data_IF_807083139193
#
_entry.id   IF_807083139193
#
_cell.length_a   1.000
_cell.length_b   1.000
_cell.length_c   1.000
_cell.angle_alpha   90.00
_cell.angle_beta   90.00
_cell.angle_gamma   90.00
#
_symmetry.space_group_name_H-M   'P 1'
#
loop_
_entity.id
_entity.type
_entity.pdbx_description
1 polymer ?
#
# COMPACT_ATOMS: atom_id res chain seq x y z
N UNK A 1 -21.70 -14.67 1.66
CA UNK A 1 -20.23 -14.32 1.55
C UNK A 1 -20.09 -12.74 2.00
N UNK A 2 -19.77 -12.08 2.68
CA UNK A 2 -19.35 -10.50 2.88
C UNK A 2 -18.30 -10.32 1.34
N UNK A 3 -19.06 -9.50 0.68
CA UNK A 3 -18.34 -9.05 -0.46
C UNK A 3 -18.06 -7.80 0.22
N UNK A 4 -16.38 -7.89 0.62
CA UNK A 4 -15.77 -6.18 1.01
C UNK A 4 -16.02 -5.07 0.35
N UNK A 5 -16.43 -4.33 0.20
CA UNK A 5 -16.48 -2.92 -0.79
C UNK A 5 -15.10 -2.45 -1.49
N UNK A 6 -13.73 -3.22 -0.98
CA UNK A 6 -13.04 -2.89 -1.36
C UNK A 6 -12.11 -4.63 -1.36
N UNK A 7 -12.11 -4.91 -2.10
CA UNK A 7 -11.55 -6.55 -2.18
C UNK A 7 -10.10 -6.46 -2.60
N UNK A 8 -9.61 -5.69 -3.25
CA UNK A 8 -8.14 -5.44 -3.37
C UNK A 8 -7.38 -4.74 -1.93
N UNK A 9 -8.01 -3.66 -1.21
CA UNK A 9 -7.33 -3.26 -0.24
C UNK A 9 -7.50 -3.99 0.85
N UNK A 10 -8.56 -5.21 1.14
CA UNK A 10 -8.68 -6.28 2.15
C UNK A 10 -7.15 -7.36 1.86
N UNK A 11 -7.19 -7.67 0.43
CA UNK A 11 -5.67 -8.64 0.07
C UNK A 11 -4.66 -8.25 0.16
N UNK A 12 -4.34 -6.55 0.25
CA UNK A 12 -3.16 -5.92 0.52
C UNK A 12 -2.71 -5.91 1.50
N UNK A 13 -3.93 -5.69 2.78
CA UNK A 13 -3.79 -5.48 3.84
C UNK A 13 -3.49 -6.73 4.93
N UNK A 14 -4.33 -7.65 4.26
CA UNK A 14 -3.87 -9.42 4.98
C UNK A 14 -2.46 -9.58 4.56
N UNK A 15 -2.45 -9.34 3.30
CA UNK A 15 -0.73 -10.12 2.97
C UNK A 15 0.41 -9.46 3.39
N UNK A 16 0.09 -7.89 3.76
CA UNK A 16 1.09 -7.04 4.17
C UNK A 16 1.30 -7.00 5.84
N UNK A 17 0.33 -7.20 6.23
CA UNK A 17 -0.40 -8.11 8.15
C UNK A 17 0.41 -9.25 8.40
N UNK A 18 0.22 -10.75 7.69
CA UNK A 18 1.03 -11.58 7.48
C UNK A 18 2.39 -11.76 7.49
N UNK A 19 2.82 -11.04 6.54
CA UNK A 19 4.30 -10.84 6.00
C UNK A 19 5.10 -10.10 6.90
N UNK A 20 4.76 -8.72 7.42
CA UNK A 20 5.59 -7.55 8.00
C UNK A 20 5.24 -7.44 9.27
N UNK A 21 4.06 -7.69 10.03
CA UNK A 21 3.39 -8.17 11.33
C UNK A 21 3.80 -6.73 11.35
N UNK A 22 3.26 -5.40 10.68
CA UNK A 22 3.25 -4.09 10.81
C UNK A 22 2.87 -3.21 12.57
N UNK A 23 3.46 -2.64 13.11
CA UNK A 23 2.82 -2.32 14.00
C UNK A 23 1.77 -1.10 13.46
N UNK A 24 1.79 -0.49 12.80
CA UNK A 24 1.14 0.74 12.11
C UNK A 24 1.00 0.31 10.40
N UNK A 25 0.14 0.01 9.59
CA UNK A 25 -0.57 -0.09 8.66
C UNK A 25 -1.69 0.73 8.40
N UNK A 26 -1.48 1.63 7.24
CA UNK A 26 -2.88 2.81 6.77
C UNK A 26 -2.66 2.21 4.98
N UNK A 27 -3.61 2.32 4.30
CA UNK A 27 -3.91 2.38 3.18
C UNK A 27 -4.89 3.20 2.83
N UNK A 28 -4.90 3.83 1.50
CA UNK A 28 -4.87 4.67 1.20
C UNK A 28 -5.62 4.86 -0.61
N UNK A 29 -6.82 4.38 -1.46
CA UNK A 29 -7.03 4.14 -1.67
C UNK A 29 -7.38 5.78 -2.84
N UNK A 30 -6.51 5.95 -3.22
CA UNK A 30 -6.03 7.63 -4.41
C UNK A 30 -7.24 7.32 -6.11
N UNK A 31 -8.04 6.41 -6.35
CA UNK A 31 -8.18 6.07 -7.62
C UNK A 31 -9.62 6.83 -8.16
N UNK A 32 -10.11 7.27 -7.08
CA UNK A 32 -10.60 8.02 -7.54
C UNK A 32 -10.40 9.70 -7.91
N UNK A 33 -9.29 10.23 -7.85
CA UNK A 33 -8.51 11.53 -8.33
C UNK A 33 -8.44 11.30 -9.29
N UNK A 34 -8.23 10.02 -10.45
CA UNK A 34 -7.38 10.13 -11.76
C UNK A 34 -8.87 9.20 -12.93
N UNK A 35 -10.17 9.20 -12.20
CA UNK A 35 -11.29 8.79 -12.67
C UNK A 35 -11.57 9.96 -14.04
N UNK A 36 -11.75 11.20 -13.88
CA UNK A 36 -11.83 11.92 -15.00
C UNK A 36 -11.43 12.11 -16.06
N UNK A 37 -10.19 10.85 -16.53
CA UNK A 37 -10.06 11.22 -17.82
C UNK A 37 -10.83 10.30 -18.57
N UNK A 38 -11.46 10.94 -19.98
CA UNK A 38 -12.47 10.48 -20.64
C UNK A 38 -12.08 9.61 -21.31
N UNK A 39 -11.11 8.97 -21.68
CA UNK A 39 -10.05 7.78 -22.19
C UNK A 39 -10.58 6.23 -21.17
N UNK A 40 -10.69 6.24 -19.92
CA UNK A 40 -10.95 5.44 -18.94
C UNK A 40 -12.98 4.78 -18.89
N UNK A 41 -13.27 4.56 -20.27
CA UNK A 41 -14.70 4.10 -20.12
C UNK A 41 -14.21 2.76 -20.30
N UNK A 42 -13.09 2.24 -20.41
CA UNK A 42 -13.46 0.96 -21.52
C UNK A 42 -12.47 0.08 -20.11
N UNK A 43 -11.89 0.79 -19.02
CA UNK A 43 -10.71 0.26 -18.20
C UNK A 43 -11.94 0.14 -16.81
N UNK A 44 -12.56 -1.19 -16.70
CA UNK A 44 -12.95 -1.67 -15.43
C UNK A 44 -12.52 -1.41 -13.91
N UNK A 45 -11.42 -1.10 -13.84
CA UNK A 45 -10.73 -0.74 -12.51
C UNK A 45 -10.88 0.17 -12.30
N UNK A 46 -11.26 0.81 -10.92
CA UNK A 46 -11.72 2.15 -9.71
C UNK A 46 -10.93 1.74 -8.58
N UNK A 47 -9.93 0.89 -9.04
CA UNK A 47 -8.63 0.43 -7.84
C UNK A 47 -7.34 0.28 -8.17
N UNK A 48 -6.86 1.32 -9.05
CA UNK A 48 -5.45 1.50 -9.55
C UNK A 48 -4.48 1.94 -8.89
N UNK A 49 -4.77 3.29 -7.77
CA UNK A 49 -3.66 4.08 -7.27
C UNK A 49 -3.82 3.64 -5.54
N UNK A 50 -2.88 3.27 -5.15
CA UNK A 50 -2.62 3.13 -3.52
C UNK A 50 -1.18 3.91 -3.26
N UNK A 51 -1.81 4.13 -1.74
CA UNK A 51 -0.68 4.83 -1.40
C UNK A 51 -0.65 3.93 -0.17
N UNK A 52 0.44 2.85 0.54
CA UNK A 52 0.54 2.37 1.77
C UNK A 52 1.41 2.81 2.74
N UNK A 53 1.03 3.00 3.78
CA UNK A 53 2.14 3.26 4.80
C UNK A 53 2.21 2.56 5.91
N UNK A 54 3.68 1.83 5.98
CA UNK A 54 4.01 0.83 7.30
C UNK A 54 4.65 0.87 7.95
N UNK A 55 4.10 0.90 9.09
CA UNK A 55 5.16 1.21 10.07
C UNK A 55 5.88 -0.54 10.81
N UNK A 56 7.16 -0.83 10.51
CA UNK A 56 7.82 -2.34 11.11
C UNK A 56 8.60 -2.43 11.23
N UNK A 57 9.12 -3.12 12.07
CA UNK A 57 10.29 -3.89 12.54
C UNK A 57 10.84 -4.26 11.71
N UNK A 58 10.04 -5.03 10.67
CA UNK A 58 11.06 -5.64 9.53
C UNK A 58 11.55 -5.15 8.56
N UNK A 59 11.50 -3.96 8.69
CA UNK A 59 11.92 -2.84 7.86
C UNK A 59 13.79 -2.11 8.43
N UNK A 60 13.88 -2.85 9.62
CA UNK A 60 14.64 -2.16 10.25
C UNK A 60 16.50 -3.14 9.75
N UNK A 61 17.24 -2.37 10.01
CA UNK A 61 18.11 -2.58 9.03
C UNK A 61 18.37 -3.11 7.38
N UNK A 62 17.37 -2.41 6.83
CA UNK A 62 17.16 -2.39 5.50
C UNK A 62 17.37 -1.21 5.07
N UNK A 63 17.52 -0.65 3.86
CA UNK A 63 17.78 0.44 3.11
C UNK A 63 16.29 0.40 2.14
N UNK A 64 16.20 1.81 1.89
CA UNK A 64 14.86 2.10 1.21
C UNK A 64 14.34 1.40 -0.01
N UNK A 65 15.13 0.95 -1.04
CA UNK A 65 14.62 0.11 -1.90
C UNK A 65 14.39 -1.28 -1.77
N UNK A 66 15.08 -2.10 -0.65
CA UNK A 66 15.18 -2.98 -0.14
C UNK A 66 13.70 -3.06 0.20
N UNK A 67 13.44 -1.93 1.29
CA UNK A 67 11.90 -2.27 2.06
C UNK A 67 10.71 -2.46 1.07
N UNK A 68 11.07 -1.38 -0.19
CA UNK A 68 10.01 -1.29 -1.06
C UNK A 68 9.84 -2.61 -1.89
N UNK A 69 11.40 -3.41 -2.65
CA UNK A 69 11.52 -4.74 -3.14
C UNK A 69 10.17 -5.54 -2.00
N UNK A 70 10.68 -5.50 -0.97
CA UNK A 70 10.02 -6.86 -0.24
C UNK A 70 8.13 -6.64 -0.65
N UNK A 71 8.33 -5.33 -0.14
CA UNK A 71 6.52 -4.91 -0.51
C UNK A 71 5.42 -5.15 -1.53
N UNK A 72 6.65 -4.87 -2.90
CA UNK A 72 6.31 -5.00 -4.24
C UNK A 72 6.36 -6.43 -4.66
N UNK A 73 7.28 -7.04 -4.02
CA UNK A 73 7.69 -8.90 -4.26
C UNK A 73 5.73 -9.38 -3.43
N UNK A 74 5.50 -9.00 -2.53
CA UNK A 74 3.99 -9.28 -1.72
C UNK A 74 3.15 -9.10 -2.11
N UNK A 75 2.97 -7.99 -2.77
CA UNK A 75 1.91 -7.91 -3.70
C UNK A 75 2.24 -7.80 -5.52
N UNK A 76 2.38 -8.81 -5.60
CA UNK A 76 3.11 -9.12 -7.10
C UNK A 76 1.91 -9.79 -8.05
N UNK A 77 1.50 -10.60 -6.97
CA UNK A 77 -0.16 -10.79 -7.94
C UNK A 77 -0.70 -9.85 -8.11
N UNK A 78 -1.10 -9.61 -6.80
CA UNK A 78 -2.20 -7.78 -7.01
C UNK A 78 -1.89 -6.96 -8.25
N UNK A 79 -1.01 -6.76 -8.11
CA UNK A 79 -0.11 -5.24 -9.07
C UNK A 79 -0.24 -6.64 -10.87
N UNK A 80 -0.17 -7.80 -10.52
CA UNK A 80 -0.04 -8.81 -12.16
C UNK A 80 -1.86 -8.88 -12.22
N UNK A 81 -2.42 -8.84 -11.81
CA UNK A 81 -3.62 -9.39 -11.71
C UNK A 81 -4.79 -7.93 -12.93
N UNK A 82 -5.64 -8.83 -13.59
CA UNK A 82 -6.44 -8.34 -14.54
C UNK A 82 -7.59 -6.87 -13.85
N UNK A 83 -7.00 -5.76 -14.16
CA UNK A 83 -7.22 -4.67 -13.64
C UNK A 83 -6.88 -4.44 -11.80
N UNK A 84 -5.38 -4.80 -11.72
CA UNK A 84 -4.98 -4.77 -10.55
C UNK A 84 -4.02 -3.39 -10.52
N UNK A 85 -3.55 -3.12 -9.90
CA UNK A 85 -2.48 -1.86 -8.98
C UNK A 85 -1.54 -1.37 -10.09
N UNK A 86 -2.34 -0.04 -10.69
CA UNK A 86 -0.92 0.42 -11.80
C UNK A 86 0.01 1.23 -11.09
N UNK A 87 -0.16 2.23 -9.84
CA UNK A 87 0.63 3.09 -9.17
C UNK A 87 0.25 2.41 -7.88
N UNK A 88 1.89 2.03 -6.88
CA UNK A 88 1.58 2.12 -5.63
C UNK A 88 3.22 2.85 -5.37
N UNK A 89 2.49 3.66 -4.12
CA UNK A 89 3.33 4.47 -2.92
C UNK A 89 3.67 3.85 -2.08
N UNK A 90 4.70 3.72 -1.74
CA UNK A 90 5.09 3.30 -0.38
C UNK A 90 5.79 3.99 0.68
N UNK A 91 5.19 4.35 2.13
CA UNK A 91 6.11 5.02 3.02
C UNK A 91 6.15 3.54 4.23
N UNK A 92 7.71 3.13 3.85
CA UNK A 92 8.55 2.20 4.91
C UNK A 92 8.86 2.83 6.05
N UNK A 93 8.46 2.89 7.47
CA UNK A 93 9.38 3.03 8.11
C UNK A 93 9.50 2.26 8.95
N UNK A 94 10.87 2.24 9.80
CA UNK A 94 10.13 1.76 11.35
C UNK A 94 9.66 2.56 12.22
N UNK A 95 9.50 1.44 13.46
CA UNK A 95 9.07 2.00 14.75
C UNK A 95 9.27 3.63 14.96
N UNK A 96 10.59 3.35 15.31
CA UNK A 96 11.75 4.36 15.90
C UNK A 96 11.72 5.73 14.99
N UNK A 97 11.92 5.05 13.12
CA UNK A 97 11.03 6.65 12.59
C UNK A 97 10.17 7.13 12.55
N UNK A 98 8.88 5.80 12.49
CA UNK A 98 7.31 6.77 12.72
C UNK A 98 7.75 7.47 13.99
N UNK A 99 8.33 7.31 15.26
CA UNK A 99 7.80 7.51 16.39
C UNK A 99 8.71 9.33 16.50
N UNK A 100 10.02 9.29 15.82
CA UNK A 100 10.71 10.76 15.20
C UNK A 100 10.09 11.49 14.21
N UNK A 101 8.92 10.67 13.64
CA UNK A 101 8.47 11.51 12.86
C UNK A 101 6.92 12.32 13.44
N UNK A 102 6.95 11.59 14.29
CA UNK A 102 5.46 11.94 14.90
C UNK A 102 5.64 13.27 15.68
N UNK A 103 6.91 12.94 16.61
CA UNK A 103 8.05 14.06 17.13
C UNK A 103 7.60 15.32 16.65
N UNK A 104 8.29 15.38 15.38
CA UNK A 104 8.59 16.26 14.79
C UNK A 104 7.62 17.00 14.35
N UNK A 105 6.40 16.43 13.77
CA UNK A 105 5.03 16.84 13.31
C UNK A 105 4.37 17.75 14.35
N UNK A 106 4.70 17.59 15.74
CA UNK A 106 4.15 18.11 16.72
C UNK A 106 4.61 19.35 17.42
N UNK A 107 5.86 19.21 16.74
CA UNK A 107 6.96 21.15 17.28
C UNK A 107 6.32 21.90 16.08
#
# INVERSE_FOLDING_TARGET
MATSQHPLEDAVRQKITEALKPTSLEIFNDSHLHAHHKAMKDTTSQETHFRLFITSDAFSSKMQPARHRMVYTLLKDELAAQGGIHALQLRTRTPEEDEKARLKDAE
#
